data_IF_373509903209
#
_entry.id   IF_373509903209
#
_cell.length_a   1.000
_cell.length_b   1.000
_cell.length_c   1.000
_cell.angle_alpha   90.00
_cell.angle_beta   90.00
_cell.angle_gamma   90.00
#
_symmetry.space_group_name_H-M   'P 1'
#
loop_
_entity.id
_entity.type
_entity.pdbx_description
1 polymer ?
#
# COMPACT_ATOMS: atom_id res chain seq x y z
N UNK A 1 15.95 -16.25 -19.23
CA UNK A 1 14.57 -16.40 -18.37
C UNK A 1 14.30 -15.34 -17.87
N UNK A 2 14.96 -14.64 -16.89
CA UNK A 2 14.80 -13.57 -15.85
C UNK A 2 14.31 -12.13 -16.75
N UNK A 3 15.22 -11.93 -18.20
CA UNK A 3 15.13 -10.56 -18.29
C UNK A 3 13.18 -11.29 -19.51
N UNK A 4 13.26 -11.72 -19.66
CA UNK A 4 11.71 -12.37 -20.60
C UNK A 4 10.62 -12.33 -19.17
N UNK A 5 10.99 -12.86 -17.95
CA UNK A 5 9.83 -12.60 -17.22
C UNK A 5 9.87 -11.44 -16.83
N UNK A 6 10.82 -10.41 -16.68
CA UNK A 6 10.73 -9.05 -16.42
C UNK A 6 9.94 -8.17 -17.40
N UNK A 7 10.44 -8.39 -18.50
CA UNK A 7 9.39 -7.94 -20.00
C UNK A 7 8.21 -8.09 -19.41
N UNK A 8 7.88 -9.20 -19.34
CA UNK A 8 6.53 -9.53 -19.64
C UNK A 8 5.96 -9.13 -18.08
N UNK A 9 6.43 -9.00 -17.14
CA UNK A 9 5.76 -8.00 -16.02
C UNK A 9 5.17 -6.57 -16.00
N UNK A 10 6.20 -5.94 -16.83
CA UNK A 10 5.98 -4.45 -17.87
C UNK A 10 4.89 -4.45 -18.18
N UNK A 11 5.28 -5.32 -19.42
CA UNK A 11 4.02 -5.77 -20.28
C UNK A 11 2.55 -5.49 -19.83
N UNK A 12 2.41 -6.99 -18.89
CA UNK A 12 1.06 -6.81 -18.53
C UNK A 12 0.60 -5.49 -17.96
N UNK A 13 1.62 -5.12 -16.56
CA UNK A 13 1.27 -3.77 -15.99
C UNK A 13 0.98 -2.70 -17.16
N UNK A 14 1.80 -2.48 -17.88
CA UNK A 14 1.00 -1.70 -18.79
C UNK A 14 -0.35 -2.12 -19.84
N UNK A 15 -0.69 -3.10 -19.81
CA UNK A 15 -1.67 -3.36 -20.33
C UNK A 15 -3.12 -3.30 -19.58
N UNK A 16 -2.38 -4.16 -18.35
CA UNK A 16 -3.94 -3.26 -16.80
C UNK A 16 -4.55 -2.00 -16.76
N UNK A 17 -3.17 -1.12 -17.21
CA UNK A 17 -3.32 0.35 -17.49
C UNK A 17 -3.87 0.66 -18.51
N UNK A 18 -3.76 0.34 -19.58
CA UNK A 18 -4.33 0.88 -20.89
C UNK A 18 -6.03 0.33 -20.75
N UNK A 19 -6.20 -1.26 -20.20
CA UNK A 19 -7.40 -1.51 -19.89
C UNK A 19 -8.23 -0.97 -19.06
N UNK A 20 -7.56 -0.74 -18.03
CA UNK A 20 -8.02 -0.13 -16.59
C UNK A 20 -8.84 1.38 -17.02
N UNK A 21 -7.90 1.90 -17.70
CA UNK A 21 -8.22 3.59 -17.68
C UNK A 21 -9.53 3.86 -18.23
N UNK A 22 -9.62 2.63 -19.58
CA UNK A 22 -11.65 3.51 -19.82
C UNK A 22 -12.57 2.74 -18.80
N UNK A 23 -12.52 1.54 -18.40
CA UNK A 23 -12.66 1.41 -17.26
C UNK A 23 -12.94 2.37 -16.28
N UNK A 24 -11.70 2.59 -15.94
CA UNK A 24 -12.00 3.77 -14.47
C UNK A 24 -12.55 4.83 -14.87
N UNK A 25 -12.52 5.15 -15.94
CA UNK A 25 -12.96 6.80 -16.20
C UNK A 25 -14.72 6.52 -16.80
N UNK A 26 -15.45 5.06 -17.02
CA UNK A 26 -16.81 5.36 -17.56
C UNK A 26 -17.66 5.12 -15.79
N UNK A 27 -16.68 4.28 -15.28
CA UNK A 27 -17.15 3.84 -13.51
C UNK A 27 -16.72 5.41 -12.76
N UNK A 28 -15.80 6.21 -13.24
CA UNK A 28 -16.03 7.74 -12.32
C UNK A 28 -17.10 8.21 -13.19
N UNK A 29 -17.45 8.95 -13.87
CA UNK A 29 -18.53 9.40 -15.42
C UNK A 29 -19.77 9.49 -14.67
N UNK A 30 -20.50 8.02 -13.66
CA UNK A 30 -21.16 6.85 -13.68
C UNK A 30 -21.77 7.47 -12.54
N UNK A 31 -20.58 7.52 -11.38
CA UNK A 31 -20.73 7.66 -9.79
C UNK A 31 -20.51 8.56 -9.70
N UNK A 32 -19.78 9.71 -10.43
CA UNK A 32 -19.68 10.99 -9.92
C UNK A 32 -20.36 11.72 -9.20
N UNK A 33 -21.68 11.50 -9.36
CA UNK A 33 -22.74 12.65 -8.95
C UNK A 33 -23.22 12.24 -7.47
N UNK A 34 -23.07 10.59 -7.10
CA UNK A 34 -23.70 10.05 -5.87
C UNK A 34 -22.52 9.93 -5.43
N UNK A 35 -21.39 9.79 -5.37
CA UNK A 35 -20.43 9.30 -4.88
C UNK A 35 -19.25 10.27 -4.11
N UNK A 36 -19.77 10.99 -4.11
CA UNK A 36 -18.46 12.43 -3.26
C UNK A 36 -16.98 11.98 -2.68
N UNK A 37 -17.03 10.48 -1.99
CA UNK A 37 -15.84 10.48 -1.53
C UNK A 37 -15.04 9.55 -2.97
N UNK A 38 -15.91 9.84 -4.16
CA UNK A 38 -15.28 8.60 -5.10
C UNK A 38 -14.61 7.08 -5.15
N UNK A 39 -15.71 6.64 -4.15
CA UNK A 39 -15.18 5.38 -3.46
C UNK A 39 -15.40 3.86 -4.50
N UNK A 40 -16.27 4.00 -5.72
CA UNK A 40 -16.28 3.44 -6.74
C UNK A 40 -15.32 3.57 -7.78
N UNK A 41 -14.76 5.08 -7.95
CA UNK A 41 -13.54 5.10 -8.48
C UNK A 41 -12.07 4.83 -8.38
N UNK A 42 -12.47 5.26 -6.81
CA UNK A 42 -10.90 4.38 -6.30
C UNK A 42 -10.67 3.04 -6.31
N UNK A 43 -12.28 2.18 -6.30
CA UNK A 43 -11.46 0.75 -5.76
C UNK A 43 -11.21 0.24 -7.16
N UNK A 44 -12.18 0.92 -8.44
CA UNK A 44 -11.79 0.64 -9.51
C UNK A 44 -10.21 0.14 -10.02
N UNK A 45 -9.63 1.76 -9.69
CA UNK A 45 -8.70 2.43 -10.17
C UNK A 45 -7.53 0.90 -9.07
N UNK A 46 -7.54 0.59 -7.70
CA UNK A 46 -7.18 -0.29 -6.85
C UNK A 46 -7.10 -1.68 -7.47
N UNK A 47 -8.19 -2.07 -8.31
CA UNK A 47 -8.51 -3.19 -9.01
C UNK A 47 -7.70 -3.34 -10.23
N UNK A 48 -7.29 -2.42 -10.71
CA UNK A 48 -6.10 -2.15 -11.87
C UNK A 48 -4.88 -2.98 -11.17
N UNK A 49 -4.35 -2.33 -10.25
CA UNK A 49 -2.86 -2.89 -9.36
C UNK A 49 -3.22 -4.37 -9.26
N UNK A 50 -4.42 -4.79 -8.65
CA UNK A 50 -4.74 -6.25 -7.44
C UNK A 50 -4.42 -6.83 -9.29
N UNK A 51 -5.03 -6.94 -10.28
CA UNK A 51 -5.11 -7.41 -11.69
C UNK A 51 -3.33 -7.85 -12.21
N UNK A 52 -2.62 -6.29 -12.38
CA UNK A 52 -1.39 -6.62 -12.50
C UNK A 52 -0.78 -7.63 -11.49
N UNK A 53 -1.05 -7.19 -10.37
CA UNK A 53 -0.40 -7.86 -9.25
C UNK A 53 -0.51 -9.86 -9.38
N UNK A 54 -1.82 -10.34 -9.89
CA UNK A 54 -2.38 -11.43 -10.22
C UNK A 54 -1.88 -11.89 -11.15
N UNK A 55 -1.48 -11.22 -12.24
CA UNK A 55 -0.80 -11.94 -13.26
C UNK A 55 0.61 -11.90 -13.66
N UNK A 56 1.34 -11.16 -12.29
CA UNK A 56 2.87 -11.19 -12.01
C UNK A 56 3.19 -12.25 -11.84
N UNK A 57 4.38 -12.98 -12.57
CA UNK A 57 4.56 -14.68 -12.22
C UNK A 57 5.85 -14.28 -11.02
N UNK A 58 6.23 -13.12 -10.88
CA UNK A 58 7.88 -13.31 -10.34
C UNK A 58 6.69 -12.45 -8.57
N UNK A 59 5.78 -12.70 -8.51
CA UNK A 59 5.20 -11.70 -7.25
C UNK A 59 4.15 -12.76 -6.70
N UNK A 60 4.70 -13.06 -5.31
CA UNK A 60 3.59 -14.13 -4.42
C UNK A 60 3.09 -12.95 -3.27
N UNK A 61 2.09 -12.29 -3.54
CA UNK A 61 1.66 -11.46 -2.43
C UNK A 61 0.50 -11.74 -1.79
N UNK A 62 0.29 -11.60 -0.24
CA UNK A 62 -1.19 -12.07 0.67
C UNK A 62 -1.32 -10.96 1.73
N UNK A 63 -2.44 -10.66 1.34
CA UNK A 63 -3.45 -9.45 2.89
C UNK A 63 -3.76 -10.81 3.72
N UNK A 64 -3.58 -9.79 4.63
CA UNK A 64 -4.19 -10.58 5.90
C UNK A 64 -4.89 -9.77 7.37
N UNK A 65 -6.17 -9.98 7.77
CA UNK A 65 -7.04 -8.91 8.54
C UNK A 65 -8.28 -8.72 7.96
N UNK A 66 -8.91 -8.36 8.39
CA UNK A 66 -10.14 -7.57 7.94
C UNK A 66 -10.80 -5.95 9.24
N UNK A 67 -10.99 -5.56 8.51
CA UNK A 67 -11.56 -4.31 9.22
C UNK A 67 -13.26 -5.08 9.67
N UNK A 68 -13.27 -4.23 11.00
CA UNK A 68 -14.81 -4.70 11.36
C UNK A 68 -15.89 -3.61 10.58
N UNK A 69 -15.40 -2.13 10.18
CA UNK A 69 -16.32 -1.77 9.46
C UNK A 69 -14.97 -0.87 8.50
N UNK A 70 -15.72 -1.59 7.29
CA UNK A 70 -14.57 -1.03 6.07
C UNK A 70 -15.07 0.32 5.43
N UNK A 71 -16.35 0.91 6.08
CA UNK A 71 -16.61 2.51 5.92
C UNK A 71 -16.27 3.31 6.90
N UNK A 72 -15.93 2.96 8.14
CA UNK A 72 -15.22 3.80 8.91
C UNK A 72 -14.12 4.15 8.45
N UNK A 73 -14.05 5.53 8.20
CA UNK A 73 -12.98 6.53 7.67
C UNK A 73 -11.67 6.50 9.00
N UNK A 74 -10.43 6.04 8.53
CA UNK A 74 -9.75 5.71 9.00
C UNK A 74 -7.97 6.50 8.39
N UNK A 75 -6.95 7.02 9.15
CA UNK A 75 -5.92 7.58 9.04
C UNK A 75 -5.21 6.33 9.21
N UNK A 76 -4.91 6.01 7.70
CA UNK A 76 -3.76 4.18 7.56
C UNK A 76 -2.35 4.58 7.46
N UNK A 77 -1.52 4.39 7.78
CA UNK A 77 -0.68 3.86 8.06
C UNK A 77 -0.03 2.61 7.75
N UNK A 78 1.34 2.74 7.01
CA UNK A 78 2.21 1.25 7.18
C UNK A 78 3.81 2.07 6.87
N UNK A 79 4.63 0.99 7.05
CA UNK A 79 5.90 1.19 6.69
C UNK A 79 5.90 0.81 5.10
N UNK A 80 7.37 1.58 4.47
CA UNK A 80 7.39 1.83 2.99
C UNK A 80 8.86 1.62 2.81
N UNK A 81 8.92 -0.03 2.15
CA UNK A 81 10.37 -0.45 1.46
C UNK A 81 10.24 -0.58 0.56
N UNK A 82 8.85 -0.86 -0.55
CA UNK A 82 8.99 -0.72 -1.86
C UNK A 82 8.36 0.10 -3.02
N UNK A 83 8.23 0.10 -3.76
CA UNK A 83 6.75 0.26 -4.81
C UNK A 83 5.21 -1.05 -4.79
N UNK A 84 6.47 -2.14 -4.53
CA UNK A 84 5.71 -2.98 -4.53
C UNK A 84 4.53 -3.58 -3.44
N UNK A 85 5.14 -1.89 -2.62
CA UNK A 85 3.47 -2.04 -1.20
C UNK A 85 2.26 -1.47 -2.12
N UNK A 86 2.38 -1.19 -2.57
CA UNK A 86 1.51 -0.08 -3.53
C UNK A 86 0.35 -1.38 -3.76
N UNK A 87 1.08 -2.34 -4.13
CA UNK A 87 0.37 -3.54 -5.36
C UNK A 87 -0.26 -4.20 -4.12
N UNK A 88 0.16 -4.40 -2.98
CA UNK A 88 0.08 -5.56 -1.56
C UNK A 88 -1.07 -4.92 -1.01
N UNK A 89 -0.99 -3.43 -0.81
CA UNK A 89 -1.64 -2.88 0.04
C UNK A 89 -2.94 -2.60 -0.45
N UNK A 90 -3.12 -2.56 -1.82
CA UNK A 90 -3.94 -2.70 -2.93
C UNK A 90 -5.07 -3.73 -2.86
N UNK A 91 -4.42 -5.25 -2.21
CA UNK A 91 -5.20 -6.20 -2.33
C UNK A 91 -6.57 -6.12 -0.86
N UNK A 92 -6.03 -4.72 -0.51
CA UNK A 92 -6.92 -4.87 0.91
C UNK A 92 -8.67 -4.92 0.47
N UNK A 93 -9.77 -5.25 1.06
CA UNK A 93 -11.30 -4.95 0.13
C UNK A 93 -11.52 -3.87 0.63
N UNK A 94 -11.45 -2.66 0.88
CA UNK A 94 -11.43 -1.42 0.85
C UNK A 94 -10.94 -0.63 0.59
N UNK A 95 -11.46 0.97 -0.10
CA UNK A 95 -10.92 2.00 -0.32
C UNK A 95 -10.40 2.92 0.94
N UNK A 96 -9.11 3.07 0.37
CA UNK A 96 -8.11 4.41 0.81
C UNK A 96 -7.63 5.84 -0.23
N UNK A 97 -7.54 6.81 -0.70
CA UNK A 97 -7.08 7.40 -0.79
C UNK A 97 -5.54 7.38 -0.28
N UNK A 98 -4.86 7.88 -1.35
CA UNK A 98 -3.51 7.53 -0.92
C UNK A 98 -2.77 8.81 -1.58
N UNK A 99 -2.02 9.81 -0.38
CA UNK A 99 -1.39 10.33 -0.07
C UNK A 99 0.08 9.87 -1.30
N UNK A 100 0.21 10.24 -2.43
CA UNK A 100 1.18 10.04 -2.93
C UNK A 100 2.18 11.68 -3.67
N UNK A 101 3.16 10.99 -4.11
CA UNK A 101 4.30 12.14 -4.74
C UNK A 101 3.50 12.92 -6.36
N UNK A 102 4.08 14.15 -6.29
CA UNK A 102 3.24 14.70 -7.40
C UNK A 102 3.40 13.89 -9.00
N UNK A 103 4.97 13.36 -8.84
CA UNK A 103 5.53 13.04 -10.46
C UNK A 103 4.50 11.81 -10.70
N UNK A 104 4.49 10.97 -9.88
CA UNK A 104 3.10 9.71 -10.34
C UNK A 104 1.76 10.09 -10.88
N UNK A 105 1.48 11.44 -10.25
CA UNK A 105 0.31 12.10 -11.41
C UNK A 105 0.12 12.81 -12.74
N UNK A 106 1.51 12.95 -12.77
CA UNK A 106 2.01 12.99 -14.44
C UNK A 106 2.55 11.76 -15.15
N UNK A 107 2.63 10.55 -14.70
CA UNK A 107 2.15 9.48 -15.38
C UNK A 107 1.04 9.00 -16.74
N UNK A 108 1.17 9.00 -17.71
CA UNK A 108 0.05 9.29 -18.37
C UNK A 108 -0.78 7.97 -17.94
N UNK A 109 -2.22 8.17 -18.25
CA UNK A 109 -3.40 7.46 -17.99
C UNK A 109 -3.29 6.86 -15.87
N UNK A 110 -2.37 6.78 -15.63
CA UNK A 110 -2.08 6.07 -14.32
C UNK A 110 -2.20 7.54 -13.68
N UNK A 111 -1.85 8.14 -13.89
CA UNK A 111 -1.93 9.87 -12.92
C UNK A 111 -3.23 10.43 -13.02
N UNK A 112 -3.98 9.86 -14.41
CA UNK A 112 -5.49 10.25 -14.58
C UNK A 112 -6.65 9.25 -13.98
N UNK A 113 -5.73 8.27 -13.50
CA UNK A 113 -6.87 7.26 -13.12
C UNK A 113 -6.48 7.66 -11.50
N UNK A 114 -5.38 8.37 -10.78
CA UNK A 114 -5.06 8.74 -9.18
C UNK A 114 -6.21 9.81 -9.57
N UNK A 115 -6.36 11.04 -10.17
CA UNK A 115 -7.35 12.28 -10.32
C UNK A 115 -8.74 11.51 -10.27
N UNK A 116 -9.08 11.17 -10.54
CA UNK A 116 -10.72 10.49 -10.81
C UNK A 116 -11.04 9.32 -9.69
N UNK A 117 -10.03 8.48 -9.13
CA UNK A 117 -10.07 7.90 -7.69
C UNK A 117 -9.88 8.95 -6.54
N UNK A 118 -9.75 10.62 -6.61
CA UNK A 118 -9.54 11.29 -5.67
C UNK A 118 -7.97 10.93 -4.47
N UNK A 119 -7.32 10.42 -5.26
CA UNK A 119 -6.13 10.58 -4.49
C UNK A 119 -5.12 12.06 -4.27
N UNK A 120 -4.21 12.02 -3.43
CA UNK A 120 -4.22 13.44 -3.46
C UNK A 120 -2.59 13.59 -3.41
N UNK A 121 -2.17 14.28 -4.06
CA UNK A 121 -0.92 15.28 -4.51
C UNK A 121 -0.48 15.66 -3.79
N UNK A 122 1.21 15.29 -3.34
CA UNK A 122 2.13 15.92 -2.48
C UNK A 122 3.32 16.59 -3.32
N UNK A 123 3.57 17.86 -3.29
CA UNK A 123 4.94 18.52 -3.65
C UNK A 123 5.92 17.88 -2.41
N UNK A 124 7.03 17.47 -2.41
CA UNK A 124 7.56 17.12 -1.17
C UNK A 124 8.42 18.38 -1.11
N UNK A 125 8.81 19.02 0.31
CA UNK A 125 9.57 20.25 0.65
C UNK A 125 8.92 21.48 0.11
N UNK A 126 7.37 21.14 -0.35
CA UNK A 126 6.92 22.39 -0.07
C UNK A 126 5.59 22.80 1.00
N UNK A 127 5.65 23.46 1.20
CA UNK A 127 5.23 23.91 3.25
C UNK A 127 3.66 23.77 2.06
N UNK A 128 3.33 24.83 1.33
CA UNK A 128 1.83 24.67 0.93
C UNK A 128 0.93 23.73 0.35
N UNK A 129 1.90 23.40 -0.44
CA UNK A 129 1.43 21.64 -0.66
C UNK A 129 1.24 20.60 0.16
N UNK A 130 1.77 20.53 0.96
CA UNK A 130 1.77 19.80 2.17
C UNK A 130 0.32 20.65 3.89
N UNK A 131 -0.03 21.74 3.26
CA UNK A 131 -1.06 22.00 3.94
C UNK A 131 -2.33 21.56 2.87
N UNK A 132 -2.31 22.04 1.94
CA UNK A 132 -2.91 21.74 1.09
C UNK A 132 -3.42 19.97 0.86
N UNK A 133 -2.72 19.14 1.32
CA UNK A 133 -2.96 17.46 0.99
C UNK A 133 -3.17 17.47 2.25
N UNK A 134 -3.17 17.97 3.36
CA UNK A 134 -3.83 17.82 4.80
C UNK A 134 -5.19 18.03 4.57
N UNK A 135 -5.60 19.08 3.80
CA UNK A 135 -6.77 19.48 3.87
C UNK A 135 -7.60 18.28 3.04
N UNK A 136 -7.05 18.30 2.01
CA UNK A 136 -7.73 17.15 1.23
C UNK A 136 -7.78 15.94 1.93
N UNK A 137 -7.22 15.18 2.62
CA UNK A 137 -7.19 13.76 3.51
C UNK A 137 -8.47 14.17 4.07
N UNK A 138 -8.45 15.24 4.91
CA UNK A 138 -9.69 15.71 6.21
C UNK A 138 -10.35 15.92 5.06
N UNK A 139 -10.75 16.38 4.32
CA UNK A 139 -11.83 16.41 3.36
C UNK A 139 -12.26 14.77 2.86
N UNK A 140 -11.69 13.81 2.78
CA UNK A 140 -11.42 12.46 2.24
C UNK A 140 -12.05 11.95 3.63
N UNK A 141 -11.51 11.89 4.83
CA UNK A 141 -12.19 11.18 5.78
C UNK A 141 -13.61 12.01 5.80
N UNK A 142 -14.08 13.38 6.05
CA UNK A 142 -15.37 13.63 6.57
C UNK A 142 -16.59 13.05 5.70
N UNK A 143 -16.09 12.31 4.28
CA UNK A 143 -16.68 11.94 3.32
C UNK A 143 -16.78 9.82 3.58
N UNK A 144 -16.38 10.06 4.63
CA UNK A 144 -16.16 8.57 5.01
C UNK A 144 -15.59 7.51 4.11
N UNK A 145 -14.32 8.07 3.27
CA UNK A 145 -13.12 7.63 3.06
C UNK A 145 -11.83 7.26 4.17
N UNK A 146 -11.33 6.28 3.87
CA UNK A 146 -9.94 6.62 4.87
C UNK A 146 -8.63 6.86 3.89
N UNK A 147 -7.79 6.88 4.66
CA UNK A 147 -6.58 7.91 3.66
C UNK A 147 -5.44 7.02 4.32
N UNK A 148 -4.53 6.86 3.25
CA UNK A 148 -3.43 6.01 3.25
C UNK A 148 -2.12 6.92 3.11
N UNK A 149 -1.38 6.87 4.31
CA UNK A 149 -0.17 7.78 4.22
C UNK A 149 1.32 6.91 4.79
N UNK A 150 1.98 6.82 3.49
CA UNK A 150 2.97 6.06 4.90
C UNK A 150 3.75 7.48 5.18
N UNK A 151 4.28 7.35 6.61
CA UNK A 151 4.41 8.07 7.64
C UNK A 151 6.10 8.37 7.47
N UNK A 152 7.16 7.47 7.24
CA UNK A 152 8.58 7.76 6.51
C UNK A 152 8.65 8.82 5.26
N UNK A 153 7.80 8.91 4.59
CA UNK A 153 7.79 9.82 3.61
C UNK A 153 8.55 9.96 2.49
N UNK A 154 9.50 8.40 2.28
CA UNK A 154 10.15 7.80 1.19
C UNK A 154 10.14 6.52 1.42
N UNK A 155 10.42 5.67 0.75
CA UNK A 155 11.06 4.09 1.21
C UNK A 155 12.43 4.34 1.85
N UNK A 156 12.43 3.40 2.89
CA UNK A 156 13.60 2.82 3.14
C UNK A 156 14.61 2.29 2.67
N UNK A 157 16.11 2.21 2.50
CA UNK A 157 17.18 1.54 1.77
C UNK A 157 17.32 0.10 2.91
N UNK A 158 17.14 0.68 4.02
CA UNK A 158 17.57 -0.41 4.73
C UNK A 158 17.05 -1.17 5.59
N UNK A 159 17.00 -2.20 6.25
CA UNK A 159 15.99 -3.29 7.07
C UNK A 159 15.30 -1.92 8.23
N UNK A 160 15.69 -1.20 8.48
CA UNK A 160 15.30 -0.46 9.85
C UNK A 160 13.83 0.76 8.95
N UNK A 161 12.75 0.81 9.62
CA UNK A 161 12.08 2.16 9.25
C UNK A 161 12.77 3.34 9.32
N UNK A 162 12.37 4.35 8.57
CA UNK A 162 12.74 5.71 8.57
C UNK A 162 11.91 6.03 9.72
N UNK A 163 12.38 7.12 10.61
CA UNK A 163 11.73 8.13 11.31
C UNK A 163 10.58 8.35 10.80
N UNK A 164 9.58 8.47 11.91
CA UNK A 164 8.03 8.85 11.46
C UNK A 164 7.91 10.69 11.48
N UNK A 165 7.49 11.13 10.04
CA UNK A 165 6.66 12.39 9.93
C UNK A 165 5.53 12.58 10.96
N UNK A 166 4.99 13.67 11.90
CA UNK A 166 4.08 13.89 12.08
C UNK A 166 3.03 14.54 11.56
N UNK A 167 2.62 14.62 10.15
CA UNK A 167 1.46 14.26 9.27
C UNK A 167 0.76 13.92 9.02
N UNK A 168 0.27 12.75 9.34
CA UNK A 168 -0.38 11.69 9.60
C UNK A 168 -0.38 11.33 10.87
N UNK A 169 -0.48 11.56 12.16
CA UNK A 169 -0.53 11.54 13.14
C UNK A 169 -1.41 13.01 13.83
N UNK A 170 -0.95 14.43 13.00
CA UNK A 170 -1.73 14.80 13.39
C UNK A 170 -3.21 15.06 12.40
N UNK A 171 -3.29 14.65 11.34
CA UNK A 171 -4.50 14.88 10.83
C UNK A 171 -5.53 13.24 11.81
N UNK A 172 -5.13 12.58 11.73
CA UNK A 172 -5.97 11.61 13.10
C UNK A 172 -6.22 12.57 14.55
N UNK A 173 -5.77 12.74 15.10
CA UNK A 173 -5.55 13.78 16.26
C UNK A 173 -7.05 14.84 15.95
N UNK A 174 -6.33 15.75 14.68
CA UNK A 174 -7.30 16.77 14.45
C UNK A 174 -8.59 16.22 13.56
N UNK A 175 -8.39 14.96 13.26
CA UNK A 175 -9.97 14.48 12.56
C UNK A 175 -10.99 13.85 13.54
N UNK A 176 -10.28 13.35 14.38
CA UNK A 176 -10.53 12.66 15.20
C UNK A 176 -10.91 11.23 14.89
N UNK A 177 -10.02 10.67 13.34
CA UNK A 177 -10.13 9.75 13.29
C UNK A 177 -9.65 8.92 13.43
N UNK A 178 -9.35 7.54 13.71
CA UNK A 178 -8.88 6.40 14.67
C UNK A 178 -7.70 5.91 13.14
N UNK A 179 -6.52 5.87 14.16
CA UNK A 179 -5.34 5.84 12.90
C UNK A 179 -5.22 4.13 13.31
N UNK A 180 -4.91 3.65 11.65
CA UNK A 180 -5.13 2.12 11.09
C UNK A 180 -3.45 2.10 11.29
N UNK A 181 -2.65 1.23 11.93
CA UNK A 181 -1.58 0.73 11.44
C UNK A 181 -1.85 -0.13 10.36
N UNK A 182 -0.53 -0.53 9.23
CA UNK A 182 -0.82 -1.80 8.65
C UNK A 182 0.90 -2.29 8.51
N UNK A 183 1.17 -3.44 9.13
CA UNK A 183 3.02 -4.19 8.40
C UNK A 183 2.86 -4.72 7.03
N UNK A 184 4.14 -4.36 6.83
CA UNK A 184 4.24 -4.79 5.51
C UNK A 184 5.44 -5.71 5.81
N UNK A 185 6.10 -6.65 5.22
CA UNK A 185 7.08 -7.46 5.18
C UNK A 185 7.51 -7.99 4.02
N UNK A 186 8.69 -8.06 3.45
CA UNK A 186 9.11 -8.92 1.67
C UNK A 186 9.10 -8.28 0.96
N UNK A 187 8.20 -7.38 0.80
CA UNK A 187 8.61 -6.16 -0.55
C UNK A 187 9.61 -5.85 -1.09
N UNK A 188 10.48 -5.26 -0.26
CA UNK A 188 12.10 -4.89 -0.39
C UNK A 188 12.68 -5.01 -1.71
N UNK A 189 12.80 -6.35 -1.79
CA UNK A 189 13.35 -7.07 -3.29
C UNK A 189 12.82 -7.01 -4.24
N UNK A 190 10.98 -6.95 -4.27
CA UNK A 190 10.16 -6.72 -5.32
C UNK A 190 10.51 -5.91 -6.69
N UNK A 191 11.01 -4.50 -6.09
CA UNK A 191 11.11 -3.18 -6.61
C UNK A 191 12.13 -2.27 -6.18
N UNK A 192 13.36 -2.81 -6.33
CA UNK A 192 14.00 -2.16 -5.22
C UNK A 192 14.15 -0.87 -5.41
N UNK A 193 14.62 0.10 -4.40
CA UNK A 193 14.33 1.76 -4.55
C UNK A 193 15.47 2.25 -5.50
N UNK A 194 15.36 2.95 -6.68
CA UNK A 194 15.99 3.42 -7.98
C UNK A 194 16.54 1.88 -9.23
N UNK A 195 15.47 1.62 -8.62
CA UNK A 195 15.25 -0.03 -10.24
C UNK A 195 13.75 0.12 -10.37
N UNK A 196 14.18 -0.23 -11.60
CA UNK A 196 12.74 -0.83 -12.63
C UNK A 196 12.38 -2.14 -12.77
N UNK A 197 13.17 -2.82 -12.23
CA UNK A 197 13.38 -4.25 -12.44
C UNK A 197 12.30 -4.97 -11.52
N UNK A 198 11.75 -5.95 -12.08
CA UNK A 198 10.63 -7.12 -11.34
C UNK A 198 11.52 -8.10 -10.67
N UNK A 199 11.55 -8.30 -9.57
CA UNK A 199 12.07 -9.39 -8.97
C UNK A 199 11.56 -10.48 -8.51
N UNK A 200 11.48 -12.03 -8.06
CA UNK A 200 10.50 -12.82 -7.46
C UNK A 200 10.53 -12.27 -6.19
N UNK A 201 9.40 -11.81 -5.74
CA UNK A 201 9.42 -11.61 -4.38
C UNK A 201 8.05 -12.73 -3.71
N UNK A 202 8.31 -12.75 -2.01
CA UNK A 202 6.86 -12.97 -1.37
C UNK A 202 6.44 -11.95 -0.62
N UNK A 203 5.71 -11.70 -0.37
CA UNK A 203 5.25 -10.48 0.38
C UNK A 203 4.09 -10.40 1.31
N UNK A 204 3.79 -10.22 3.00
CA UNK A 204 2.61 -10.44 3.67
C UNK A 204 2.63 -8.79 3.74
N UNK A 205 1.23 -8.59 3.99
CA UNK A 205 0.68 -7.50 4.66
C UNK A 205 -0.52 -7.88 5.73
N UNK A 206 -0.19 -7.12 6.79
CA UNK A 206 -1.60 -7.77 7.94
C UNK A 206 -2.13 -6.15 8.02
N UNK A 207 -3.22 -5.97 8.56
CA UNK A 207 -3.66 -5.03 9.00
C UNK A 207 -3.47 -5.89 10.82
N UNK A 208 -3.33 -3.90 11.56
CA UNK A 208 -3.11 -3.93 12.98
C UNK A 208 -4.27 -3.32 14.27
N UNK A 209 -4.09 -3.65 14.92
CA UNK A 209 -5.48 -2.89 15.93
C UNK A 209 -5.41 -1.64 15.57
N UNK A 210 -6.63 -0.94 15.57
CA UNK A 210 -6.67 0.71 14.76
C UNK A 210 -6.59 1.37 16.69
N UNK A 211 -5.70 2.53 16.61
CA UNK A 211 -5.23 3.35 17.84
C UNK A 211 -6.31 4.14 18.05
N UNK A 212 -7.10 3.91 18.85
CA UNK A 212 -8.45 5.23 19.20
C UNK A 212 -7.47 6.66 19.34
N UNK A 213 -8.15 7.99 18.44
CA UNK A 213 -7.58 9.28 18.78
C UNK A 213 -8.62 10.28 19.25
N UNK A 214 -9.73 9.44 20.06
CA UNK A 214 -10.68 9.85 20.31
C UNK A 214 -9.92 11.23 21.58
N UNK A 215 -10.52 12.18 22.29
CA UNK A 215 -9.73 13.31 23.07
C UNK A 215 -8.48 13.25 22.95
N UNK A 216 -7.64 12.96 22.14
CA UNK A 216 -5.84 13.13 21.85
C UNK A 216 -5.31 14.85 21.59
N UNK A 217 -4.85 15.54 22.03
CA UNK A 217 -4.42 16.41 21.69
C UNK A 217 -2.77 16.40 21.15
N UNK A 218 -2.04 17.46 20.15
CA UNK A 218 -0.69 17.91 19.85
C UNK A 218 0.17 17.51 20.78
N UNK A 219 0.10 17.29 22.05
CA UNK A 219 1.04 16.90 22.92
C UNK A 219 0.85 15.04 22.91
N UNK A 220 0.18 14.39 22.72
CA UNK A 220 -0.41 13.07 22.56
C UNK A 220 0.80 12.96 21.38
N UNK A 221 1.02 13.49 20.46
CA UNK A 221 1.73 12.83 18.96
C UNK A 221 2.56 12.20 19.13
N UNK A 222 4.01 13.05 19.81
CA UNK A 222 5.23 11.64 20.32
C UNK A 222 4.77 10.57 20.73
N UNK A 223 3.55 10.15 21.60
CA UNK A 223 3.33 9.31 21.97
C UNK A 223 2.80 8.06 21.06
N UNK A 224 1.88 8.35 20.33
CA UNK A 224 0.93 8.24 19.24
C UNK A 224 1.65 7.36 18.43
N UNK A 225 3.15 8.24 17.59
CA UNK A 225 3.97 8.18 16.58
C UNK A 225 4.88 6.76 17.37
N UNK A 226 5.12 6.91 18.56
CA UNK A 226 5.40 5.67 19.16
C UNK A 226 5.13 4.20 19.40
N UNK A 227 3.49 4.48 20.22
CA UNK A 227 2.80 3.44 19.93
C UNK A 227 2.79 2.61 18.54
N UNK A 228 2.58 3.70 17.68
CA UNK A 228 1.81 3.14 16.25
C UNK A 228 3.37 2.09 15.45
N UNK A 229 4.70 3.15 15.66
CA UNK A 229 6.05 2.23 15.36
C UNK A 229 5.72 1.11 16.11
N UNK A 230 6.08 1.09 16.93
CA UNK A 230 6.32 -0.18 18.05
C UNK A 230 5.04 -1.50 17.61
N UNK A 231 3.85 -0.95 17.25
CA UNK A 231 2.90 -2.10 16.40
C UNK A 231 3.61 -2.92 14.67
N UNK A 232 3.38 -1.53 14.31
CA UNK A 232 4.24 -1.73 13.10
C UNK A 232 5.78 -2.52 13.33
N UNK A 233 6.27 -2.28 13.95
CA UNK A 233 7.96 -3.62 14.04
C UNK A 233 7.58 -4.78 14.19
N UNK A 234 6.47 -4.64 15.37
CA UNK A 234 6.22 -5.62 16.03
C UNK A 234 5.67 -7.06 14.55
N UNK A 235 4.61 -6.02 14.34
CA UNK A 235 3.72 -6.84 13.06
C UNK A 235 4.94 -7.53 11.72
N UNK A 236 5.58 -6.37 11.29
CA UNK A 236 6.92 -6.95 10.61
C UNK A 236 7.71 -8.04 10.69
N UNK A 237 8.52 -7.71 12.05
CA UNK A 237 8.52 -8.43 12.17
C UNK A 237 8.49 -10.47 12.03
N UNK A 238 6.70 -10.50 12.93
CA UNK A 238 6.50 -11.14 13.01
C UNK A 238 6.40 -11.88 11.53
N UNK A 239 5.67 -10.93 10.26
CA UNK A 239 5.23 -11.44 9.00
C UNK A 239 7.00 -11.64 8.28
N UNK A 240 8.01 -11.66 8.88
CA UNK A 240 9.05 -11.58 7.90
C UNK A 240 9.65 -12.78 8.60
N UNK A 241 9.12 -13.24 10.22
CA UNK A 241 9.81 -14.53 10.23
C UNK A 241 8.91 -15.72 9.45
N UNK A 242 7.63 -15.52 9.46
CA UNK A 242 6.66 -16.59 8.56
C UNK A 242 7.21 -16.78 7.19
N UNK A 243 7.38 -15.84 6.96
CA UNK A 243 8.01 -15.98 5.82
C UNK A 243 9.65 -16.79 5.47
N UNK A 244 10.33 -16.81 6.18
CA UNK A 244 11.55 -17.03 6.65
C UNK A 244 11.39 -18.97 6.24
N UNK A 245 10.23 -18.93 7.27
CA UNK A 245 10.03 -20.22 7.79
C UNK A 245 9.33 -21.02 6.64
N UNK A 246 7.98 -20.05 6.04
CA UNK A 246 7.82 -20.69 5.12
C UNK A 246 9.10 -20.85 3.40
N UNK A 247 9.96 -20.59 3.63
CA UNK A 247 10.90 -21.04 2.57
C UNK A 247 11.76 -22.30 3.04
N UNK A 248 12.35 -21.79 4.22
CA UNK A 248 12.67 -23.21 4.88
C UNK A 248 12.31 -24.54 4.30
N UNK A 249 10.87 -24.56 4.69
CA UNK A 249 9.68 -25.92 4.66
C UNK A 249 10.30 -25.93 3.17
N UNK A 250 9.52 -25.02 2.33
CA UNK A 250 9.65 -25.44 0.82
C UNK A 250 11.18 -25.98 0.30
N UNK A 251 12.33 -25.42 0.56
CA UNK A 251 13.66 -25.75 0.53
C UNK A 251 13.63 -27.46 1.05
N UNK A 252 12.84 -27.63 2.22
CA UNK A 252 13.22 -29.18 2.84
C UNK A 252 12.44 -30.37 2.19
N UNK A 253 11.45 -29.42 1.52
CA UNK A 253 10.00 -30.53 0.85
C UNK A 253 11.24 -30.76 -0.52
N UNK A 254 11.34 -29.71 -1.53
CA UNK A 254 12.14 -29.88 -2.43
C UNK A 254 13.46 -30.97 -2.57
N UNK A 255 14.30 -30.95 -1.36
CA UNK A 255 14.98 -31.84 -1.46
C UNK A 255 14.73 -33.39 -0.84
N UNK A 256 13.88 -33.35 -0.22
CA UNK A 256 13.32 -34.70 -0.31
C UNK A 256 12.78 -35.15 -1.36
N UNK A 257 12.14 -34.57 -2.13
CA UNK A 257 11.81 -34.64 -3.30
C UNK A 257 12.59 -35.56 -4.72
N UNK A 258 13.36 -34.61 -4.49
CA UNK A 258 14.96 -35.27 -5.32
C UNK A 258 15.97 -36.28 -5.13
N UNK A 259 15.76 -36.25 -3.95
CA UNK A 259 16.35 -37.38 -3.18
C UNK A 259 15.65 -39.02 -3.51
N UNK A 260 14.35 -38.63 -3.52
CA UNK A 260 13.61 -39.91 -3.34
C UNK A 260 13.49 -40.20 -5.21
N UNK A 261 13.52 -39.25 -6.09
CA UNK A 261 13.62 -39.75 -7.73
C UNK A 261 14.83 -40.52 -8.27
N UNK A 262 15.89 -40.13 -7.03
CA UNK A 262 17.43 -40.79 -7.07
C UNK A 262 17.82 -42.23 -6.62
N UNK A 263 16.61 -42.62 -5.82
CA UNK A 263 17.04 -44.33 -5.27
C UNK A 263 15.88 -45.03 -6.13
N UNK A 264 14.95 -44.41 -7.08
CA UNK A 264 14.18 -45.67 -7.72
C UNK A 264 15.06 -45.64 -9.33
N UNK A 265 16.22 -45.41 -9.15
CA UNK A 265 16.76 -45.38 -10.74
C UNK A 265 17.86 -46.56 -10.63
#
# INVERSE_FOLDING_TARGET
MRFVLNSWAWFETVLCVIIGYPICALIFLVTAPFDPGRYAAGRAFRLVGVTALALNPLWRFKTRGRLEDPRRPYVVIANHESYADIFLISCFPWEMKWLSKDTMFRIPLMGWMMQMAGDIRLVRGNRDSSLDAIAQCRDRLSKKVSVMIFPEGTRSRDKEMLPFKDGAFRLAVESGAPLLPIAVAGTRHAMAKGSFRFQPARALATVLEPIDTTGMTYSDIPRLKQIARERIDVGRAALAKELSDSRKAERKSRRKKSSGSAADK
#
